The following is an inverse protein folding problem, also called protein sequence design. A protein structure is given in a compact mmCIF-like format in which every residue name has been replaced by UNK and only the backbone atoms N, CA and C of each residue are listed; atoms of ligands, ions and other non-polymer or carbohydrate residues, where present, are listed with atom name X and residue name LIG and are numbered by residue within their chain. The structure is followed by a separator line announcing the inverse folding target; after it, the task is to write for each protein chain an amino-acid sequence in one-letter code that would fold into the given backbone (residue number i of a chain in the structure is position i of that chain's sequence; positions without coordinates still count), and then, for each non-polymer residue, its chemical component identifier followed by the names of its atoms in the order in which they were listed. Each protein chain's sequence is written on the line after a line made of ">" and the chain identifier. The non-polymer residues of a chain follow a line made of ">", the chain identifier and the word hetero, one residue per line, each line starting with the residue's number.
data_IF_796699741685
#
_entry.id   IF_796699741685
#
_cell.length_a   1.000
_cell.length_b   1.000
_cell.length_c   1.000
_cell.angle_alpha   90.00
_cell.angle_beta   90.00
_cell.angle_gamma   90.00
#
_symmetry.space_group_name_H-M   'P 1'
#
loop_
_entity.id
_entity.type
_entity.pdbx_description
1 polymer ?
#
# COMPACT_ATOMS: atom_id res chain seq x y z
N UNK A 1 -14.42 0.65 -11.60
CA UNK A 1 -14.52 -1.12 -11.49
C UNK A 1 -13.68 -1.66 -11.46
N UNK A 2 -13.41 -2.10 -9.71
CA UNK A 2 -12.51 -3.44 -9.68
C UNK A 2 -13.02 -4.77 -10.11
N UNK A 3 -12.05 -5.23 -10.66
CA UNK A 3 -11.95 -6.35 -11.71
C UNK A 3 -11.85 -7.86 -10.32
N UNK A 4 -12.03 -8.95 -11.43
CA UNK A 4 -11.60 -10.17 -10.38
C UNK A 4 -10.35 -10.57 -10.43
N UNK A 5 -9.95 -11.07 -9.80
CA UNK A 5 -8.17 -11.97 -9.76
C UNK A 5 -8.47 -12.94 -10.83
N UNK A 6 -7.85 -12.44 -11.85
CA UNK A 6 -7.68 -14.31 -13.15
C UNK A 6 -6.33 -14.19 -13.10
N UNK A 7 -6.12 -15.41 -12.85
CA UNK A 7 -4.24 -16.01 -13.09
C UNK A 7 -3.75 -15.54 -14.25
N UNK A 8 -4.67 -15.95 -15.39
CA UNK A 8 -4.35 -15.84 -16.84
C UNK A 8 -4.20 -13.93 -16.72
N UNK A 9 -4.74 -13.18 -16.46
CA UNK A 9 -4.59 -11.77 -16.37
C UNK A 9 -3.10 -10.95 -16.29
N UNK A 10 -2.92 -12.25 -15.00
CA UNK A 10 -1.88 -11.73 -14.13
C UNK A 10 -0.54 -12.34 -14.86
N UNK A 11 -0.61 -13.48 -15.67
CA UNK A 11 0.40 -14.05 -16.20
C UNK A 11 1.08 -13.18 -17.94
N UNK A 12 -0.35 -12.63 -18.23
CA UNK A 12 -0.92 -11.44 -19.45
C UNK A 12 0.61 -10.19 -18.74
N UNK A 13 -0.21 -9.83 -17.65
CA UNK A 13 0.67 -8.28 -17.12
C UNK A 13 2.58 -8.87 -16.60
N UNK A 14 2.46 -9.92 -16.34
CA UNK A 14 3.67 -10.23 -16.16
C UNK A 14 4.35 -10.52 -17.50
N UNK A 15 4.10 -10.81 -18.59
CA UNK A 15 4.69 -11.16 -19.83
C UNK A 15 4.56 -10.00 -20.54
N UNK A 16 3.63 -8.69 -20.22
CA UNK A 16 3.76 -7.46 -20.82
C UNK A 16 4.97 -6.88 -20.39
N UNK A 17 5.38 -6.80 -19.29
CA UNK A 17 5.84 -6.03 -18.19
C UNK A 17 7.38 -6.40 -18.71
N UNK A 18 7.99 -7.63 -19.80
CA UNK A 18 9.01 -8.54 -19.82
C UNK A 18 9.86 -8.54 -18.75
N UNK A 19 8.89 -9.41 -17.57
CA UNK A 19 9.66 -9.58 -16.38
C UNK A 19 10.18 -8.32 -15.50
N UNK A 20 9.51 -7.05 -16.01
CA UNK A 20 9.88 -5.98 -14.59
C UNK A 20 8.73 -5.68 -14.11
N UNK A 21 7.79 -6.09 -13.79
CA UNK A 21 7.05 -6.55 -12.54
C UNK A 21 7.48 -6.82 -11.48
N UNK A 22 7.63 -6.02 -10.33
CA UNK A 22 8.01 -6.50 -8.96
C UNK A 22 7.21 -6.38 -7.82
N UNK A 23 5.70 -5.77 -8.15
CA UNK A 23 5.33 -5.84 -6.78
C UNK A 23 3.46 -5.71 -7.39
N UNK A 24 2.62 -6.26 -7.03
CA UNK A 24 1.28 -6.12 -6.85
C UNK A 24 0.49 -5.84 -5.43
N UNK A 25 -0.52 -4.67 -5.48
CA UNK A 25 -0.99 -4.62 -4.45
C UNK A 25 -2.61 -5.34 -5.09
N UNK A 26 -3.12 -5.59 -3.90
CA UNK A 26 -4.30 -6.53 -4.40
C UNK A 26 -5.15 -6.35 -3.46
N UNK A 27 -6.84 -6.92 -3.11
CA UNK A 27 -7.42 -6.50 -1.78
C UNK A 27 -7.92 -8.43 -1.80
N UNK A 28 -7.06 -8.58 -0.55
CA UNK A 28 -7.31 -9.96 0.39
C UNK A 28 -8.44 -10.86 0.24
N UNK A 29 -9.66 -10.19 -0.09
CA UNK A 29 -11.18 -10.82 0.16
C UNK A 29 -12.08 -10.83 -1.36
N UNK A 30 -11.56 -10.83 -2.15
CA UNK A 30 -11.65 -10.89 -3.47
C UNK A 30 -11.44 -12.67 -3.67
N UNK A 31 -12.10 -13.10 -4.29
CA UNK A 31 -12.55 -14.69 -4.94
C UNK A 31 -11.07 -14.89 -5.67
N UNK A 32 -10.22 -15.47 -5.82
CA UNK A 32 -8.88 -16.18 -6.10
C UNK A 32 -8.20 -15.99 -5.62
N UNK A 33 -8.18 -14.87 -4.28
CA UNK A 33 -6.89 -13.51 -4.01
C UNK A 33 -5.50 -15.09 -3.03
N UNK A 34 -6.20 -16.14 -2.04
CA UNK A 34 -4.93 -16.45 -1.87
C UNK A 34 -4.31 -17.50 -3.03
N UNK A 35 -4.98 -17.86 -4.22
CA UNK A 35 -4.58 -18.80 -5.36
C UNK A 35 -3.24 -17.15 -5.94
N UNK A 36 -4.03 -16.26 -6.23
CA UNK A 36 -3.25 -15.19 -6.73
C UNK A 36 -1.92 -14.41 -5.83
N UNK A 37 -1.79 -14.83 -4.77
CA UNK A 37 -1.36 -14.44 -3.91
C UNK A 37 0.36 -15.26 -4.57
N UNK A 38 -0.14 -16.80 -4.14
CA UNK A 38 0.52 -18.23 -4.13
C UNK A 38 1.23 -17.97 -5.64
N UNK A 39 0.54 -17.82 -6.86
CA UNK A 39 1.13 -17.64 -7.76
C UNK A 39 2.09 -16.54 -8.40
N UNK A 40 1.75 -15.28 -7.70
CA UNK A 40 2.87 -13.76 -7.78
C UNK A 40 3.83 -14.20 -7.27
N UNK A 41 4.07 -14.91 -5.70
CA UNK A 41 5.13 -15.51 -5.27
C UNK A 41 5.70 -16.46 -5.90
N UNK A 42 5.28 -17.07 -6.30
CA UNK A 42 6.08 -18.22 -7.65
C UNK A 42 7.33 -17.77 -8.60
N UNK A 43 6.36 -16.29 -9.12
CA UNK A 43 7.20 -15.53 -10.16
C UNK A 43 7.65 -14.92 -9.71
N UNK A 44 8.56 -14.77 -8.15
CA UNK A 44 9.11 -13.66 -7.50
C UNK A 44 8.83 -11.99 -7.99
N UNK A 45 7.51 -12.05 -7.77
CA UNK A 45 6.37 -10.78 -7.47
C UNK A 45 5.96 -10.57 -6.24
N UNK A 46 6.65 -9.37 -5.45
CA UNK A 46 5.56 -9.37 -4.18
C UNK A 46 4.47 -8.69 -4.12
N UNK A 47 3.67 -9.08 -3.23
CA UNK A 47 2.40 -8.88 -3.02
C UNK A 47 1.60 -7.91 -1.45
N UNK A 48 1.60 -6.44 -2.23
CA UNK A 48 1.16 -5.95 -1.09
C UNK A 48 -0.36 -5.52 -0.93
N UNK A 49 -0.99 -5.77 0.39
CA UNK A 49 -2.79 -5.34 0.07
C UNK A 49 -2.94 -4.03 0.53
N UNK A 50 -4.08 -3.98 -0.18
CA UNK A 50 -4.62 -2.72 0.49
C UNK A 50 -5.67 -2.25 -0.59
N UNK A 51 -6.34 -0.93 -0.62
CA UNK A 51 -8.04 -1.02 -1.50
C UNK A 51 -8.74 -1.99 -1.31
N UNK A 52 -9.25 -2.19 0.15
CA UNK A 52 -9.68 -3.07 0.60
C UNK A 52 -10.65 -3.05 1.99
N UNK A 53 -11.67 -3.61 1.56
CA UNK A 53 -12.92 -3.91 2.64
C UNK A 53 -12.47 -5.04 3.86
N UNK A 54 -11.38 -5.88 3.69
CA UNK A 54 -11.04 -7.30 4.36
C UNK A 54 -11.02 -7.13 5.74
N UNK A 55 -11.29 -8.43 6.65
CA UNK A 55 -11.51 -8.57 7.48
C UNK A 55 -10.02 -9.04 8.13
N UNK A 56 -9.52 -8.86 9.33
CA UNK A 56 -8.40 -9.45 10.10
C UNK A 56 -8.09 -10.67 9.75
N UNK A 57 -9.12 -11.18 10.05
CA UNK A 57 -8.80 -12.83 9.31
C UNK A 57 -8.32 -13.12 8.06
N UNK A 58 -9.61 -12.79 6.91
CA UNK A 58 -8.75 -12.69 5.44
C UNK A 58 -7.46 -11.96 5.37
N UNK A 59 -6.95 -10.75 5.74
CA UNK A 59 -5.97 -10.29 5.95
C UNK A 59 -4.20 -11.15 6.52
N UNK A 60 -4.56 -11.76 7.51
CA UNK A 60 -4.31 -12.90 7.78
C UNK A 60 -4.06 -14.03 7.02
N UNK A 61 -5.21 -14.44 6.77
CA UNK A 61 -4.86 -15.96 5.63
C UNK A 61 -3.76 -15.21 4.54
N UNK A 62 -4.02 -13.77 3.79
CA UNK A 62 -3.57 -13.62 2.70
C UNK A 62 -1.70 -13.29 3.02
N UNK A 63 -1.48 -13.09 4.35
CA UNK A 63 -0.13 -13.20 4.75
C UNK A 63 0.38 -14.57 4.92
N UNK A 64 -0.21 -15.60 5.48
CA UNK A 64 0.00 -17.01 5.50
C UNK A 64 0.01 -17.22 3.92
N UNK A 65 -1.08 -17.06 2.57
CA UNK A 65 -0.35 -17.35 1.23
C UNK A 65 1.19 -16.89 1.02
N UNK A 66 1.60 -15.73 1.55
CA UNK A 66 2.68 -15.25 1.12
C UNK A 66 3.04 -14.05 1.37
N UNK A 67 1.43 -13.19 1.04
CA UNK A 67 1.43 -11.50 0.62
C UNK A 67 2.42 -10.66 1.87
N UNK A 68 3.38 -9.90 1.47
CA UNK A 68 4.22 -9.44 2.17
C UNK A 68 4.45 -8.38 2.76
N UNK A 69 2.93 -7.68 2.71
CA UNK A 69 2.89 -6.20 3.92
C UNK A 69 1.43 -5.73 2.99
N UNK A 70 1.03 -4.54 3.79
CA UNK A 70 0.21 -3.34 3.28
C UNK A 70 0.39 -2.45 2.50
N UNK A 71 0.38 -2.20 1.47
CA UNK A 71 0.38 -0.51 0.31
C UNK A 71 -0.02 0.51 1.71
N UNK A 72 0.48 2.04 1.30
CA UNK A 72 0.21 3.23 2.38
C UNK A 72 -0.85 2.52 3.51
N UNK A 73 -0.21 2.02 4.72
CA UNK A 73 -0.92 1.44 5.25
C UNK A 73 -1.84 2.71 6.29
N UNK A 74 -3.47 2.60 6.32
CA UNK A 74 -4.14 3.46 6.96
C UNK A 74 -4.72 3.84 5.63
N UNK A 75 -4.42 4.17 4.49
CA UNK A 75 -5.09 4.28 3.48
C UNK A 75 -6.22 3.26 2.73
N UNK A 76 -7.41 3.66 2.22
CA UNK A 76 -8.29 2.82 1.29
C UNK A 76 -8.18 1.10 2.15
N UNK A 77 -8.07 1.11 3.33
CA UNK A 77 -8.52 -0.08 4.53
C UNK A 77 -8.83 -0.33 5.58
N UNK A 78 -9.48 -1.14 5.89
CA UNK A 78 -10.02 -1.41 7.24
C UNK A 78 -9.42 -0.92 8.22
N UNK A 79 -9.61 -0.08 9.37
CA UNK A 79 -9.13 0.89 10.18
C UNK A 79 -9.22 0.08 11.42
N UNK A 80 -8.12 0.52 12.29
CA UNK A 80 -7.91 -0.41 13.55
C UNK A 80 -9.24 0.02 14.68
N UNK A 81 -9.72 -1.58 14.45
CA UNK A 81 -10.88 -1.28 15.95
C UNK A 81 -10.56 -2.51 17.00
N UNK A 82 -10.86 -2.09 18.45
CA UNK A 82 -10.20 -3.49 19.17
C UNK A 82 -11.17 -4.33 19.42
N UNK A 83 -12.41 -4.74 18.97
CA UNK A 83 -12.74 -5.97 19.05
C UNK A 83 -12.58 -6.37 16.88
N UNK A 84 -12.52 -5.58 16.38
CA UNK A 84 -12.54 -6.02 14.91
C UNK A 84 -10.89 -5.03 14.48
N UNK A 85 -9.82 -6.28 14.52
CA UNK A 85 -8.75 -4.65 13.99
C UNK A 85 -8.94 -4.57 12.74
N UNK A 86 -9.05 -5.16 11.71
CA UNK A 86 -8.96 -5.07 10.06
C UNK A 86 -7.83 -5.37 10.31
N UNK A 87 -7.10 -4.75 8.43
CA UNK A 87 -5.87 -4.86 7.51
C UNK A 87 -5.13 -4.22 8.44
N UNK A 88 -5.64 -2.83 9.09
CA UNK A 88 -4.74 -2.14 9.91
C UNK A 88 -3.88 -2.85 11.37
N UNK A 89 -5.37 -3.31 12.08
CA UNK A 89 -4.44 -4.07 13.08
C UNK A 89 -3.43 -5.69 12.54
N UNK A 90 -3.76 -6.04 12.05
CA UNK A 90 -3.09 -7.63 11.30
C UNK A 90 -2.07 -7.30 10.67
N UNK A 91 -1.95 -5.78 9.68
CA UNK A 91 -0.06 -5.47 9.37
C UNK A 91 0.60 -4.88 10.70
N UNK A 92 0.04 -4.29 11.72
CA UNK A 92 0.63 -3.68 13.14
C UNK A 92 1.32 -4.63 13.74
N UNK A 93 0.38 -6.12 13.86
CA UNK A 93 1.03 -7.51 14.69
C UNK A 93 1.39 -8.51 14.21
N UNK A 94 0.73 -8.35 12.76
CA UNK A 94 2.22 -9.49 12.05
C UNK A 94 3.52 -9.53 11.92
N UNK A 95 4.54 -9.79 12.22
CA UNK A 95 5.43 -9.56 12.28
C UNK A 95 6.69 -9.49 10.52
N UNK A 96 5.57 -10.76 10.30
CA UNK A 96 5.95 -10.91 8.38
C UNK A 96 5.56 -9.69 7.35
N UNK A 97 4.42 -9.37 7.81
CA UNK A 97 4.58 -7.68 7.40
C UNK A 97 5.21 -6.56 6.90
N UNK A 98 5.77 -5.74 5.50
CA UNK A 98 5.97 -4.42 5.59
C UNK A 98 4.81 -3.91 5.48
N UNK A 99 5.16 -2.59 5.73
CA UNK A 99 3.93 -1.46 6.22
C UNK A 99 4.63 -0.67 5.15
N UNK A 100 3.50 0.06 4.15
CA UNK A 100 3.89 1.13 3.69
C UNK A 100 3.16 2.41 4.01
N UNK A 101 4.08 3.53 4.31
CA UNK A 101 3.56 4.09 5.13
C UNK A 101 4.10 5.77 3.99
N UNK A 102 2.95 6.58 3.83
CA UNK A 102 2.77 7.84 3.32
C UNK A 102 3.36 9.07 4.18
N UNK A 103 4.77 9.36 4.96
CA UNK A 103 5.17 10.02 5.80
C UNK A 103 4.71 11.82 5.70
N UNK A 104 3.55 12.18 4.64
CA UNK A 104 3.47 13.63 4.39
C UNK A 104 2.58 14.42 5.84
N UNK A 105 2.14 13.65 6.60
CA UNK A 105 1.30 14.16 7.62
C UNK A 105 -0.27 14.42 7.19
N UNK A 106 -0.71 14.55 5.86
CA UNK A 106 -1.87 14.64 5.24
C UNK A 106 -2.66 13.37 5.24
N UNK A 107 -2.03 12.06 4.43
CA UNK A 107 -2.46 11.00 4.41
C UNK A 107 -2.81 10.19 6.02
N UNK A 108 -1.57 10.27 6.71
CA UNK A 108 -1.85 9.92 8.27
C UNK A 108 -1.27 11.07 9.05
N UNK A 109 -2.43 10.85 10.38
CA UNK A 109 -1.42 11.58 11.38
C UNK A 109 -0.23 11.27 11.71
N UNK A 110 0.47 12.45 12.85
CA UNK A 110 1.55 12.39 13.31
C UNK A 110 1.62 11.00 14.14
N UNK A 111 0.39 11.43 15.09
CA UNK A 111 0.71 10.31 16.02
C UNK A 111 0.03 8.87 15.57
N UNK A 112 -0.36 8.73 14.68
CA UNK A 112 -0.45 7.36 13.96
C UNK A 112 0.51 6.75 13.34
N UNK A 113 1.62 7.94 12.60
CA UNK A 113 2.52 7.30 12.33
C UNK A 113 3.96 6.90 12.95
N UNK A 114 3.82 7.40 14.79
CA UNK A 114 4.31 7.26 15.89
C UNK A 114 3.54 5.86 16.43
N UNK A 115 2.59 5.67 16.26
CA UNK A 115 1.92 4.33 16.68
C UNK A 115 2.64 3.18 15.39
N UNK A 116 2.67 3.61 14.87
CA UNK A 116 2.92 2.31 13.52
C UNK A 116 4.51 2.37 13.49
N UNK A 117 5.06 3.31 13.54
CA UNK A 117 6.64 3.45 14.14
C UNK A 117 7.17 2.39 15.22
N UNK A 118 6.19 1.97 16.45
CA UNK A 118 6.62 1.57 17.89
C UNK A 118 6.05 -0.10 17.46
N UNK A 119 4.90 -0.43 16.66
CA UNK A 119 4.77 -1.63 16.43
C UNK A 119 5.65 -2.35 15.56
N UNK A 120 5.83 -1.33 14.12
CA UNK A 120 6.25 -2.08 12.87
C UNK A 120 7.82 -1.98 13.26
N UNK A 121 8.29 -0.75 13.86
CA UNK A 121 9.77 -0.92 13.58
C UNK A 121 10.95 -0.81 12.35
N UNK A 122 11.68 -1.60 11.87
CA UNK A 122 12.43 -2.23 10.96
C UNK A 122 11.76 -2.66 9.65
N UNK A 123 9.86 -2.70 9.95
CA UNK A 123 9.41 -3.18 8.76
C UNK A 123 8.46 -2.15 8.11
N UNK A 124 9.21 -0.73 8.73
CA UNK A 124 8.56 0.37 7.55
C UNK A 124 8.63 0.43 6.51
N UNK A 125 8.42 0.64 5.53
CA UNK A 125 8.90 1.00 3.91
C UNK A 125 8.29 2.73 3.65
N UNK A 126 8.77 3.66 3.89
CA UNK A 126 8.22 4.89 3.52
C UNK A 126 7.80 5.22 1.97
N UNK A 127 7.03 5.75 1.57
CA UNK A 127 6.77 5.86 0.25
C UNK A 127 6.17 7.39 -0.21
N UNK A 128 6.22 7.52 -1.41
CA UNK A 128 5.36 8.96 -1.67
C UNK A 128 3.90 8.92 -1.89
N UNK A 129 3.82 7.84 -2.93
CA UNK A 129 2.40 7.72 -3.49
C UNK A 129 2.56 9.42 -4.01
N UNK A 130 3.26 9.65 -4.87
CA UNK A 130 3.15 11.20 -5.60
C UNK A 130 2.62 10.45 -6.50
N UNK A 131 1.75 11.53 -7.34
CA UNK A 131 1.03 11.40 -8.73
C UNK A 131 1.90 13.10 -9.53
N UNK A 132 1.35 13.01 -10.96
CA UNK A 132 2.36 13.74 -11.65
C UNK A 132 2.76 14.98 -11.24
N UNK A 133 1.62 15.66 -10.29
CA UNK A 133 1.29 17.36 -9.54
C UNK A 133 2.64 17.14 -9.01
N UNK A 134 3.58 16.23 -8.21
CA UNK A 134 4.36 16.27 -7.59
C UNK A 134 5.38 17.12 -7.89
N UNK A 135 5.65 18.27 -7.00
CA UNK A 135 6.79 19.39 -7.81
C UNK A 135 6.46 20.29 -8.61
N UNK A 136 5.74 20.43 -9.10
CA UNK A 136 4.55 20.88 -10.04
C UNK A 136 3.74 22.90 -9.25
N UNK A 137 3.69 23.35 -10.08
CA UNK A 137 2.58 24.49 -9.49
C UNK A 137 1.22 24.53 -9.40
N UNK A 138 0.51 24.69 -8.22
CA UNK A 138 -0.94 24.58 -7.75
C UNK A 138 -1.72 24.52 -9.56
N UNK A 139 -2.51 24.09 -9.95
CA UNK A 139 -3.25 23.29 -11.04
C UNK A 139 -4.09 21.99 -11.47
N UNK A 140 -4.70 21.99 -12.42
CA UNK A 140 -5.01 20.77 -12.81
C UNK A 140 -4.65 20.01 -13.34
N UNK A 141 -4.65 18.51 -13.03
CA UNK A 141 -4.14 17.14 -13.59
C UNK A 141 -4.50 16.35 -13.52
N UNK A 142 -4.37 15.15 -14.42
CA UNK A 142 -5.15 14.25 -14.88
C UNK A 142 -4.62 12.83 -14.59
N UNK A 143 -5.22 12.40 -13.05
CA UNK A 143 -4.89 10.77 -12.81
C UNK A 143 -5.89 9.60 -13.86
N UNK A 144 -5.27 8.50 -14.19
CA UNK A 144 -6.03 7.81 -15.37
C UNK A 144 -7.08 8.26 -15.87
N UNK A 145 -6.97 8.95 -16.23
CA UNK A 145 -7.87 10.02 -17.47
C UNK A 145 -8.90 10.64 -16.99
N UNK A 146 -8.71 10.82 -16.17
CA UNK A 146 -9.98 11.79 -15.31
C UNK A 146 -9.20 13.27 -14.83
N UNK A 147 -9.70 14.44 -14.60
CA UNK A 147 -9.28 15.59 -14.09
C UNK A 147 -9.54 15.09 -12.61
N UNK A 148 -7.92 15.46 -12.07
CA UNK A 148 -7.50 15.33 -10.52
C UNK A 148 -8.03 16.33 -10.17
N UNK A 149 -8.58 16.45 -9.03
CA UNK A 149 -8.52 18.00 -8.01
C UNK A 149 -7.23 18.92 -8.16
N UNK A 150 -7.56 20.09 -8.11
CA UNK A 150 -6.68 21.34 -7.86
C UNK A 150 -5.58 20.82 -6.71
N UNK A 151 -4.14 20.42 -7.17
CA UNK A 151 -3.04 20.24 -6.81
C UNK A 151 -2.61 21.28 -5.79
N UNK A 152 -3.50 21.91 -4.74
CA UNK A 152 -3.19 23.12 -4.11
C UNK A 152 -2.19 23.02 -2.87
N UNK A 153 -2.05 21.68 -2.27
CA UNK A 153 -1.26 21.28 -1.45
C UNK A 153 0.30 21.21 -1.30
N UNK A 154 0.97 21.63 -0.06
CA UNK A 154 2.48 21.56 0.12
C UNK A 154 2.69 20.87 1.45
N UNK A 155 3.53 19.94 1.46
CA UNK A 155 3.83 19.02 2.40
C UNK A 155 3.98 20.25 3.83
N UNK A 156 3.11 20.84 5.09
CA UNK A 156 4.25 21.39 5.86
C UNK A 156 5.35 20.82 6.54
N UNK A 157 5.12 19.22 6.33
CA UNK A 157 6.39 18.62 7.20
C UNK A 157 7.70 18.19 6.70
N UNK A 158 8.51 18.84 6.99
CA UNK A 158 9.83 18.16 6.41
C UNK A 158 10.89 17.30 7.04
N UNK A 159 10.45 15.77 6.82
CA UNK A 159 10.69 14.55 6.98
C UNK A 159 12.46 14.39 6.48
N UNK A 160 13.31 14.28 7.63
CA UNK A 160 14.48 14.40 7.62
C UNK A 160 15.05 12.98 7.99
N UNK A 161 15.07 11.95 6.60
CA UNK A 161 15.64 10.97 6.76
C UNK A 161 16.76 10.75 7.85
N UNK A 162 17.48 9.63 8.52
CA UNK A 162 18.46 9.17 8.79
C UNK A 162 19.95 9.34 7.65
N UNK A 163 20.49 10.69 7.59
CA UNK A 163 21.22 10.88 6.11
C UNK A 163 21.16 12.15 5.72
N UNK A 164 20.27 12.79 6.65
CA UNK A 164 19.94 14.20 6.28
C UNK A 164 19.74 14.65 4.96
N UNK A 165 19.07 13.97 3.95
CA UNK A 165 17.86 14.09 2.90
C UNK A 165 16.93 14.33 3.30
N UNK A 166 16.31 15.60 2.53
CA UNK A 166 14.88 15.51 3.12
C UNK A 166 14.11 15.32 2.02
N UNK A 167 13.03 14.16 2.23
CA UNK A 167 12.32 13.98 1.07
C UNK A 167 11.06 15.07 0.92
N UNK A 168 10.91 15.61 -0.42
CA UNK A 168 10.09 16.51 -0.80
C UNK A 168 8.81 15.55 -1.58
N UNK A 169 7.19 15.52 -0.77
CA UNK A 169 6.72 14.43 -1.63
C UNK A 169 6.25 14.78 -2.99
#
# INVERSE_FOLDING_TARGET
>A
MFRELEIAELDQLIAVSQHTLRVVALAPEKEGALQAIRHLKQQNVRVMLGHSAATWQQTRAAFDAGADGLVHCYNGMTVLHHREPGMVGAGLTDKRAWLELIADGHHVHPAAMSLCCCCAKERIVLITDAMQAAGMPDGRYTLCGEESADARWRCPYRVRWAGGQYAVC
#
